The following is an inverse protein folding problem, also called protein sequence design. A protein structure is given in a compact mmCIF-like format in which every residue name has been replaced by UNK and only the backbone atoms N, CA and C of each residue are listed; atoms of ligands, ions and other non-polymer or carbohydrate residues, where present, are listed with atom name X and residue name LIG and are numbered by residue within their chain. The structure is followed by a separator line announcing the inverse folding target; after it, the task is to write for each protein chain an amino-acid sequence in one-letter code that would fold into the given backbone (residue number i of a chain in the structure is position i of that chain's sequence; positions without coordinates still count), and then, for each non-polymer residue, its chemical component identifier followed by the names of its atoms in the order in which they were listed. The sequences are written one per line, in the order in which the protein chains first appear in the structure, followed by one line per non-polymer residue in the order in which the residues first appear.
data_IF_911597900807
#
_entry.id   IF_911597900807
#
_cell.length_a   1.000
_cell.length_b   1.000
_cell.length_c   1.000
_cell.angle_alpha   90.00
_cell.angle_beta   90.00
_cell.angle_gamma   90.00
#
_symmetry.space_group_name_H-M   'P 1'
#
loop_
_entity.id
_entity.type
_entity.pdbx_description
1 polymer ?
#
# COMPACT_ATOMS: atom_id res chain seq x y z
N UNK A 1 -18.57 -13.49 -3.27
CA UNK A 1 -19.79 -14.55 -2.42
C UNK A 1 -18.92 -15.90 -1.21
N UNK A 2 -17.70 -16.56 -1.91
CA UNK A 2 -17.53 -17.55 -1.34
C UNK A 2 -16.58 -17.27 0.44
N UNK A 3 -15.93 -15.73 0.29
CA UNK A 3 -16.11 -15.34 1.70
C UNK A 3 -16.77 -15.28 2.66
N UNK A 4 -17.80 -14.91 2.08
CA UNK A 4 -19.34 -14.59 3.20
C UNK A 4 -20.11 -16.28 3.20
N UNK A 5 -19.58 -17.45 2.18
CA UNK A 5 -20.39 -18.50 2.17
C UNK A 5 -19.06 -19.11 3.33
N UNK A 6 -18.12 -19.04 3.71
CA UNK A 6 -16.82 -19.83 4.42
C UNK A 6 -17.32 -19.04 6.09
N UNK A 7 -17.25 -17.89 5.92
CA UNK A 7 -17.85 -17.21 7.32
C UNK A 7 -18.87 -17.32 7.69
N UNK A 8 -19.91 -18.05 6.52
CA UNK A 8 -21.57 -18.13 7.06
C UNK A 8 -21.25 -19.68 8.01
N UNK A 9 -20.83 -20.65 7.43
CA UNK A 9 -20.35 -22.22 7.45
C UNK A 9 -19.50 -21.95 9.60
N UNK A 10 -18.28 -21.23 9.26
CA UNK A 10 -17.50 -21.07 10.42
C UNK A 10 -18.38 -20.00 11.62
N UNK A 11 -19.61 -19.09 11.04
CA UNK A 11 -19.90 -19.30 12.28
C UNK A 11 -21.42 -19.91 12.66
N UNK A 12 -22.09 -20.66 11.95
CA UNK A 12 -22.87 -21.58 12.44
C UNK A 12 -22.72 -22.76 12.70
N UNK A 13 -21.59 -22.97 12.43
CA UNK A 13 -20.33 -24.52 12.86
C UNK A 13 -20.34 -25.67 12.33
N UNK A 14 -21.37 -25.12 10.52
CA UNK A 14 -21.24 -26.25 9.81
C UNK A 14 -20.15 -26.64 9.48
N UNK A 15 -19.10 -25.63 9.48
CA UNK A 15 -18.04 -26.22 9.05
C UNK A 15 -17.08 -25.98 10.74
N UNK A 16 -17.01 -27.52 10.90
CA UNK A 16 -15.87 -27.41 12.31
C UNK A 16 -14.63 -26.45 12.41
N UNK A 17 -14.53 -26.01 13.27
CA UNK A 17 -13.14 -25.42 13.28
C UNK A 17 -12.69 -25.29 14.96
N UNK A 18 -11.86 -26.08 15.09
CA UNK A 18 -11.44 -26.73 16.22
C UNK A 18 -10.69 -25.86 17.32
N UNK A 19 -11.21 -25.42 18.45
CA UNK A 19 -10.55 -24.17 19.50
C UNK A 19 -11.22 -22.73 18.78
N UNK A 20 -12.25 -23.00 18.12
CA UNK A 20 -12.90 -21.98 17.50
C UNK A 20 -14.08 -21.97 17.65
N UNK A 21 -14.92 -22.59 16.78
CA UNK A 21 -16.28 -22.93 17.18
C UNK A 21 -17.07 -24.17 17.73
N UNK A 22 -15.66 -25.23 17.44
CA UNK A 22 -16.37 -26.24 18.66
C UNK A 22 -15.03 -27.05 19.08
N UNK A 23 -15.06 -28.30 19.91
CA UNK A 23 -13.87 -28.13 21.22
C UNK A 23 -13.41 -26.81 21.61
N UNK A 24 -14.33 -26.16 22.56
CA UNK A 24 -13.97 -25.31 23.23
C UNK A 24 -13.68 -25.75 24.75
N UNK A 25 -12.77 -25.31 25.60
CA UNK A 25 -12.26 -25.05 26.65
C UNK A 25 -13.80 -24.58 27.72
N UNK A 26 -13.73 -24.69 29.07
CA UNK A 26 -14.88 -24.47 29.83
C UNK A 26 -15.03 -22.74 29.99
N UNK A 27 -13.65 -22.29 29.81
CA UNK A 27 -13.31 -20.73 29.23
C UNK A 27 -13.56 -20.19 28.04
N UNK A 28 -13.87 -21.13 27.16
CA UNK A 28 -14.21 -20.46 25.70
C UNK A 28 -12.69 -21.02 25.52
N UNK A 29 -12.76 -19.72 23.78
CA UNK A 29 -11.29 -20.06 23.24
C UNK A 29 -10.79 -17.97 23.49
N UNK A 30 -9.89 -18.32 24.65
CA UNK A 30 -9.55 -16.80 25.11
C UNK A 30 -8.04 -16.38 23.88
N UNK A 31 -8.36 -15.15 23.37
CA UNK A 31 -7.45 -14.13 22.73
C UNK A 31 -6.14 -13.98 23.39
N UNK A 32 -5.31 -14.80 23.05
CA UNK A 32 -4.02 -14.55 23.41
C UNK A 32 -3.25 -13.33 23.44
N UNK A 33 -3.77 -12.60 23.94
CA UNK A 33 -2.80 -11.07 23.51
C UNK A 33 -1.07 -11.47 23.42
N UNK A 34 -0.89 -11.11 22.16
CA UNK A 34 0.42 -11.71 21.91
C UNK A 34 1.22 -10.56 22.83
N UNK A 35 2.83 -10.75 23.35
CA UNK A 35 3.47 -10.07 24.46
C UNK A 35 3.87 -9.11 23.80
N UNK A 36 4.92 -8.88 22.94
CA UNK A 36 5.18 -7.98 21.95
C UNK A 36 4.89 -8.03 20.33
N UNK A 37 4.33 -6.85 20.12
CA UNK A 37 3.90 -6.34 18.37
C UNK A 37 4.82 -5.21 18.34
N UNK A 38 5.95 -6.17 17.35
CA UNK A 38 6.55 -5.08 16.26
C UNK A 38 6.05 -4.13 15.70
N UNK A 39 6.35 -2.65 15.64
CA UNK A 39 5.57 -1.48 15.01
C UNK A 39 7.00 -0.59 14.92
N UNK A 40 6.41 0.15 14.05
CA UNK A 40 7.49 1.23 13.71
C UNK A 40 7.47 2.45 14.57
N UNK A 41 8.68 2.56 15.38
CA UNK A 41 9.16 3.74 15.99
C UNK A 41 8.80 4.87 15.59
N UNK A 42 8.52 5.89 16.67
CA UNK A 42 8.32 7.47 16.10
C UNK A 42 9.66 7.83 15.32
N UNK A 43 10.94 7.49 15.97
CA UNK A 43 12.18 7.63 15.52
C UNK A 43 12.25 7.69 14.01
N UNK A 44 12.12 6.05 13.70
CA UNK A 44 11.96 5.60 12.01
C UNK A 44 10.79 6.57 11.33
N UNK A 45 9.47 6.49 11.79
CA UNK A 45 8.84 7.75 11.24
C UNK A 45 9.29 9.23 10.57
N UNK A 46 10.08 9.81 11.79
CA UNK A 46 10.80 11.30 11.60
C UNK A 46 11.56 11.04 10.84
N UNK A 47 12.83 9.93 10.54
CA UNK A 47 13.60 9.87 9.91
C UNK A 47 13.43 9.89 8.49
N UNK A 48 12.25 8.93 8.02
CA UNK A 48 11.48 8.55 6.74
C UNK A 48 11.18 9.89 6.03
N UNK A 49 10.04 11.09 6.82
CA UNK A 49 9.91 11.91 6.45
C UNK A 49 11.04 13.23 6.14
N UNK A 50 12.03 12.82 7.04
CA UNK A 50 13.21 14.35 7.22
C UNK A 50 13.94 13.26 5.55
N UNK A 51 13.94 12.20 5.16
CA UNK A 51 14.92 11.73 4.02
C UNK A 51 13.78 12.11 2.44
N UNK A 52 12.57 12.00 2.84
CA UNK A 52 11.86 12.24 1.44
C UNK A 52 11.85 14.14 1.56
N UNK A 53 12.12 14.85 2.72
CA UNK A 53 12.42 16.28 2.42
C UNK A 53 13.43 16.29 1.74
N UNK A 54 14.69 16.08 2.20
CA UNK A 54 15.77 15.39 1.59
C UNK A 54 16.67 15.67 0.46
N UNK A 55 15.75 14.74 -0.19
CA UNK A 55 14.94 13.45 -1.73
C UNK A 55 13.93 15.34 -2.53
N UNK A 56 13.15 15.60 -1.99
CA UNK A 56 12.68 16.37 -2.30
C UNK A 56 13.58 17.57 -3.05
N UNK A 57 14.13 18.09 -1.65
CA UNK A 57 14.90 19.45 -1.89
C UNK A 57 16.14 19.46 -2.68
N UNK A 58 16.56 18.27 -3.38
CA UNK A 58 18.09 17.99 -3.83
C UNK A 58 18.18 18.60 -5.03
N UNK A 59 17.10 18.01 -6.18
CA UNK A 59 17.11 18.33 -7.66
C UNK A 59 15.91 18.93 -8.21
N UNK A 60 15.56 20.08 -7.58
CA UNK A 60 13.82 20.08 -7.96
C UNK A 60 13.71 20.40 -9.19
N UNK A 61 14.61 20.60 -10.04
CA UNK A 61 14.66 21.13 -11.31
C UNK A 61 14.67 19.92 -12.30
N UNK A 62 15.50 18.85 -12.24
CA UNK A 62 15.51 17.70 -12.94
C UNK A 62 13.89 16.71 -12.18
N UNK A 63 13.81 16.77 -10.98
CA UNK A 63 12.65 16.50 -10.76
C UNK A 63 11.20 16.77 -11.42
N UNK A 64 11.41 17.99 -11.94
CA UNK A 64 10.28 18.43 -12.41
C UNK A 64 10.39 18.36 -14.37
N UNK A 65 11.63 18.28 -14.42
CA UNK A 65 11.01 17.64 -15.96
C UNK A 65 11.15 16.21 -16.20
N UNK A 66 11.42 15.52 -15.11
CA UNK A 66 11.13 14.26 -15.15
C UNK A 66 10.05 13.59 -15.31
N UNK A 67 9.05 14.81 -14.58
CA UNK A 67 7.53 14.29 -13.96
C UNK A 67 7.05 14.89 -15.54
N UNK A 68 7.31 15.87 -15.66
CA UNK A 68 6.57 16.38 -17.47
C UNK A 68 7.02 15.39 -18.52
N UNK A 69 8.24 14.88 -18.66
CA UNK A 69 8.50 13.53 -19.29
C UNK A 69 7.91 12.27 -18.97
N UNK A 70 7.42 11.92 -18.07
CA UNK A 70 6.81 10.48 -17.25
C UNK A 70 5.13 11.49 -17.93
N UNK A 71 4.84 12.07 -17.88
CA UNK A 71 3.16 12.94 -18.04
C UNK A 71 3.05 12.73 -19.92
N UNK A 72 3.90 13.11 -20.37
CA UNK A 72 3.76 13.37 -21.95
C UNK A 72 3.86 11.78 -22.66
N UNK A 73 4.64 11.23 -22.20
CA UNK A 73 4.99 9.66 -22.55
C UNK A 73 3.90 8.66 -22.10
N UNK A 74 3.42 8.72 -21.25
CA UNK A 74 1.85 8.37 -20.59
C UNK A 74 1.22 8.58 -21.66
N UNK A 75 0.76 10.57 -21.84
CA UNK A 75 -0.50 10.89 -22.82
C UNK A 75 0.06 9.97 -24.40
N UNK A 76 1.09 9.96 -24.92
CA UNK A 76 2.01 9.10 -25.91
C UNK A 76 1.60 7.76 -26.04
N UNK A 77 1.06 7.44 -25.11
CA UNK A 77 1.04 5.83 -24.84
C UNK A 77 2.56 5.00 -25.05
N UNK A 78 3.65 5.42 -24.92
CA UNK A 78 5.20 5.40 -24.78
C UNK A 78 5.47 4.46 -23.50
N UNK A 79 6.50 4.15 -23.61
CA UNK A 79 7.17 2.89 -23.07
C UNK A 79 7.21 3.60 -21.31
N UNK A 80 6.27 3.72 -20.84
CA UNK A 80 5.96 4.16 -19.46
C UNK A 80 7.35 4.17 -18.34
N UNK A 81 8.01 2.56 -18.83
CA UNK A 81 8.70 1.88 -17.37
C UNK A 81 10.47 2.90 -17.74
N UNK A 82 10.89 2.79 -18.87
CA UNK A 82 11.92 3.31 -19.32
C UNK A 82 11.91 5.45 -18.80
N UNK A 83 10.12 5.71 -18.75
CA UNK A 83 10.67 7.07 -18.42
C UNK A 83 10.93 6.97 -16.69
N UNK A 84 9.82 6.07 -16.16
CA UNK A 84 9.85 5.49 -14.75
C UNK A 84 11.39 5.49 -14.31
N UNK A 85 12.28 4.76 -15.35
CA UNK A 85 13.83 4.36 -14.67
C UNK A 85 14.44 5.92 -14.64
N UNK A 86 14.28 6.92 -15.45
CA UNK A 86 14.88 7.87 -15.13
C UNK A 86 14.08 8.81 -14.04
N UNK A 87 13.22 9.43 -13.58
CA UNK A 87 12.21 9.97 -12.58
C UNK A 87 12.53 9.48 -11.51
N UNK A 88 12.22 7.94 -10.92
CA UNK A 88 12.96 7.76 -9.85
C UNK A 88 14.41 7.87 -9.22
N UNK A 89 15.15 8.32 -9.93
CA UNK A 89 16.28 8.98 -9.48
C UNK A 89 16.34 10.49 -8.78
N UNK A 90 15.45 11.37 -9.27
CA UNK A 90 14.59 12.79 -8.64
C UNK A 90 13.45 12.99 -8.21
N UNK A 91 12.74 11.83 -8.00
CA UNK A 91 10.90 11.93 -7.69
C UNK A 91 10.83 11.05 -6.50
N UNK A 92 10.25 11.05 -5.72
CA UNK A 92 9.41 10.34 -4.32
C UNK A 92 8.48 9.33 -5.66
N UNK A 93 8.22 8.28 -4.86
CA UNK A 93 6.93 7.63 -5.57
C UNK A 93 5.81 8.46 -5.46
N UNK A 94 5.62 9.25 -4.19
CA UNK A 94 4.27 10.52 -4.26
C UNK A 94 4.40 11.09 -5.15
N UNK A 95 5.19 11.55 -5.76
CA UNK A 95 5.47 12.62 -6.76
C UNK A 95 4.81 12.11 -8.17
N UNK A 96 5.86 11.03 -8.19
CA UNK A 96 5.53 10.29 -9.21
C UNK A 96 3.89 9.55 -9.70
N UNK A 97 3.12 9.16 -8.58
CA UNK A 97 2.26 8.61 -8.86
C UNK A 97 0.94 9.75 -8.64
N UNK A 98 1.09 10.90 -8.33
CA UNK A 98 0.29 12.07 -8.55
C UNK A 98 0.22 12.23 -9.78
N UNK A 99 1.74 12.55 -10.46
CA UNK A 99 1.72 13.25 -12.00
C UNK A 99 1.19 11.82 -12.92
N UNK A 100 0.97 10.97 -12.52
CA UNK A 100 -0.14 9.84 -13.32
C UNK A 100 -1.33 10.14 -13.03
N UNK A 101 -1.26 10.10 -11.62
CA UNK A 101 -3.12 10.49 -11.56
C UNK A 101 -3.72 11.31 -12.25
N UNK A 102 -3.00 12.75 -12.37
CA UNK A 102 -3.37 13.75 -13.67
C UNK A 102 -3.50 13.79 -14.78
N UNK A 103 -3.09 12.28 -15.72
CA UNK A 103 -3.07 11.92 -16.94
C UNK A 103 -3.45 10.65 -17.29
N UNK A 104 -3.50 9.88 -16.11
CA UNK A 104 -4.26 8.16 -16.57
C UNK A 104 -5.61 7.91 -15.48
N UNK A 105 -6.09 8.84 -14.62
CA UNK A 105 -6.71 8.88 -13.68
C UNK A 105 -6.89 8.19 -12.38
N UNK A 106 -7.59 8.13 -11.66
CA UNK A 106 -7.38 7.02 -10.23
C UNK A 106 -8.34 6.18 -10.61
N UNK A 107 -7.84 4.61 -9.84
CA UNK A 107 -9.04 3.95 -9.72
C UNK A 107 -9.90 3.50 -9.30
N UNK A 108 -11.17 3.40 -9.96
CA UNK A 108 -12.52 4.07 -9.02
C UNK A 108 -12.89 2.08 -9.51
N UNK A 109 -13.09 2.33 -7.80
CA UNK A 109 -13.58 0.82 -7.35
C UNK A 109 -14.98 0.08 -7.99
N UNK A 110 -15.24 -0.80 -8.57
CA UNK A 110 -16.20 -1.41 -9.09
C UNK A 110 -16.75 -2.14 -7.58
N UNK A 111 -18.31 -1.89 -7.62
CA UNK A 111 -18.63 -2.34 -6.24
C UNK A 111 -19.41 -3.35 -6.98
#
# INVERSE_FOLDING_TARGET
EESLHYEHLKHSGELPIIGVNTFLSDEGSPTVVPGEVIRATPEEKAYQIERLQALQAHRPDEAAAALARLQTVAMQQGNLFEALMAAVKFCSLGQITRALFQVGGQYRRSM
#
